data_IF_928043891701
#
_entry.id   IF_928043891701
#
_cell.length_a   1.000
_cell.length_b   1.000
_cell.length_c   1.000
_cell.angle_alpha   90.00
_cell.angle_beta   90.00
_cell.angle_gamma   90.00
#
_symmetry.space_group_name_H-M   'P 1'
#
loop_
_entity.id
_entity.type
_entity.pdbx_description
1 polymer ?
#
# COMPACT_ATOMS: atom_id res chain seq x y z
N UNK A 1 -26.32 9.70 21.37
CA UNK A 1 -25.71 9.44 19.69
C UNK A 1 -24.49 8.45 19.20
N UNK A 2 -25.15 7.19 18.47
CA UNK A 2 -23.92 6.33 18.17
C UNK A 2 -23.19 7.14 16.68
N UNK A 3 -21.90 7.23 17.08
CA UNK A 3 -21.08 7.96 15.50
C UNK A 3 -21.13 6.44 14.62
N UNK A 4 -22.15 6.98 13.69
CA UNK A 4 -21.64 5.91 12.76
C UNK A 4 -20.31 5.59 12.17
N UNK A 5 -19.66 4.48 12.24
CA UNK A 5 -18.15 4.40 11.38
C UNK A 5 -18.71 3.93 10.04
N UNK A 6 -18.15 4.56 9.25
CA UNK A 6 -18.13 4.35 7.77
C UNK A 6 -17.21 3.85 7.12
N UNK A 7 -16.99 2.36 6.89
CA UNK A 7 -16.05 1.69 6.57
C UNK A 7 -16.92 1.57 5.10
N UNK A 8 -15.92 2.00 3.94
CA UNK A 8 -15.58 1.86 2.82
C UNK A 8 -14.70 1.25 1.81
N UNK A 9 -15.35 -0.17 1.18
CA UNK A 9 -14.14 -0.94 0.42
C UNK A 9 -13.34 0.21 -1.04
N UNK A 10 -12.66 0.26 -1.08
CA UNK A 10 -12.03 0.82 -2.59
C UNK A 10 -11.35 -0.45 -3.18
N UNK A 11 -11.28 -0.12 -4.96
CA UNK A 11 -11.15 -1.48 -5.38
C UNK A 11 -10.54 -0.85 -6.62
N UNK A 12 -9.37 -0.75 -6.72
CA UNK A 12 -8.00 -0.60 -7.62
C UNK A 12 -6.99 -1.74 -8.30
N UNK A 13 -6.68 -1.94 -9.19
CA UNK A 13 -5.53 -3.09 -9.65
C UNK A 13 -4.24 -2.15 -9.65
N UNK A 14 -3.16 -2.28 -9.03
CA UNK A 14 -1.87 -1.75 -9.21
C UNK A 14 -0.65 -2.99 -10.43
N UNK A 15 -0.60 -3.02 -11.35
CA UNK A 15 -0.08 -3.33 -12.35
C UNK A 15 1.84 -3.49 -12.13
N UNK A 16 2.05 -4.66 -11.65
CA UNK A 16 3.55 -4.55 -11.80
C UNK A 16 4.18 -5.06 -12.70
N UNK A 17 5.12 -3.78 -13.26
CA UNK A 17 5.98 -4.06 -14.54
C UNK A 17 7.16 -5.22 -14.61
N UNK A 18 7.03 -5.66 -14.97
CA UNK A 18 7.66 -6.88 -15.66
C UNK A 18 9.09 -6.83 -17.00
N UNK A 19 10.42 -6.47 -16.67
CA UNK A 19 11.15 -6.39 -18.24
C UNK A 19 11.81 -7.46 -18.44
N UNK A 20 11.93 -7.83 -19.83
CA UNK A 20 12.52 -9.13 -19.92
C UNK A 20 13.24 -8.70 -21.19
N UNK A 21 14.40 -9.15 -21.19
CA UNK A 21 15.45 -8.55 -22.22
C UNK A 21 14.92 -9.67 -23.27
N UNK A 22 14.86 -9.67 -24.28
CA UNK A 22 15.49 -9.99 -25.91
C UNK A 22 15.52 -8.92 -27.01
N UNK A 23 16.07 -9.40 -27.74
CA UNK A 23 16.40 -8.65 -29.45
C UNK A 23 15.11 -9.45 -30.39
N UNK A 24 15.15 -8.43 -30.98
CA UNK A 24 15.17 -8.28 -32.58
C UNK A 24 13.16 -8.42 -32.70
N UNK A 25 12.36 -6.69 -32.43
CA UNK A 25 11.86 -6.56 -33.24
C UNK A 25 11.14 -5.25 -33.26
N UNK A 26 10.77 -4.32 -34.33
CA UNK A 26 10.33 -3.67 -34.41
C UNK A 26 9.95 -2.46 -32.99
N UNK A 27 10.50 -1.56 -32.02
CA UNK A 27 9.67 -1.03 -31.29
C UNK A 27 9.33 0.13 -31.42
N UNK A 28 7.71 0.18 -31.48
CA UNK A 28 7.04 1.38 -30.97
C UNK A 28 7.36 1.41 -29.47
N UNK A 29 8.06 2.41 -29.25
CA UNK A 29 8.15 2.50 -27.31
C UNK A 29 7.24 3.55 -27.17
N UNK A 30 6.18 3.01 -26.54
CA UNK A 30 5.38 3.27 -25.59
C UNK A 30 6.47 3.33 -24.30
N UNK A 31 7.41 4.69 -24.50
CA UNK A 31 8.03 4.68 -23.12
C UNK A 31 6.66 4.78 -21.91
N UNK A 32 7.25 3.86 -20.95
CA UNK A 32 6.67 4.24 -19.58
C UNK A 32 7.42 5.29 -19.64
N UNK A 33 6.26 6.47 -19.26
CA UNK A 33 6.03 7.66 -18.36
C UNK A 33 6.83 7.62 -17.39
N UNK A 34 8.31 7.49 -17.23
CA UNK A 34 8.91 6.94 -15.67
C UNK A 34 8.05 8.61 -14.67
N UNK A 35 7.70 8.15 -14.08
CA UNK A 35 6.53 9.37 -13.15
C UNK A 35 7.59 10.07 -12.78
N UNK A 36 8.05 11.23 -13.22
CA UNK A 36 8.97 12.24 -13.03
C UNK A 36 8.54 12.85 -12.06
N UNK A 37 8.80 11.90 -10.36
CA UNK A 37 8.40 13.01 -9.08
C UNK A 37 9.30 14.45 -9.16
N UNK A 38 8.01 15.51 -8.86
CA UNK A 38 9.31 16.55 -9.11
C UNK A 38 10.07 16.84 -7.95
N UNK A 39 11.29 17.22 -8.03
CA UNK A 39 12.14 17.82 -7.53
C UNK A 39 11.65 17.22 -5.98
N UNK A 40 12.05 17.01 -4.91
CA UNK A 40 11.85 16.73 -3.77
C UNK A 40 12.56 18.21 -3.27
N UNK A 41 11.68 18.88 -2.71
CA UNK A 41 12.28 19.80 -1.46
C UNK A 41 13.71 19.11 -0.91
N UNK A 42 14.42 20.25 -0.74
CA UNK A 42 15.80 20.21 -0.23
C UNK A 42 15.55 19.48 1.23
N UNK A 43 14.81 19.28 2.30
CA UNK A 43 14.59 18.44 2.97
C UNK A 43 14.43 17.41 3.61
N UNK A 44 15.02 16.48 4.16
CA UNK A 44 15.38 14.87 3.80
C UNK A 44 14.79 14.32 4.97
N UNK A 45 13.66 13.34 4.84
CA UNK A 45 12.91 12.87 5.96
C UNK A 45 13.29 11.36 5.59
N UNK A 46 14.70 10.88 5.48
CA UNK A 46 14.73 9.58 5.10
C UNK A 46 14.84 8.79 6.08
N UNK A 47 15.89 9.52 7.16
CA UNK A 47 15.73 9.01 8.35
C UNK A 47 14.89 8.72 9.30
N UNK A 48 13.38 9.18 9.28
CA UNK A 48 12.22 8.64 9.74
C UNK A 48 12.19 7.67 9.51
N UNK A 49 11.77 6.20 10.49
CA UNK A 49 11.16 4.99 10.36
C UNK A 49 9.94 5.16 9.84
N UNK A 50 9.61 4.76 8.76
CA UNK A 50 8.59 4.82 8.20
C UNK A 50 8.14 5.60 7.42
N UNK A 51 9.16 6.45 6.95
CA UNK A 51 8.81 7.45 6.03
C UNK A 51 8.59 7.19 4.26
N UNK A 52 7.36 6.79 3.83
CA UNK A 52 7.84 6.31 2.30
C UNK A 52 7.37 7.82 1.32
N UNK A 53 7.09 8.97 2.01
CA UNK A 53 6.74 9.94 0.64
C UNK A 53 7.18 10.85 1.61
N UNK A 54 7.56 12.31 0.62
CA UNK A 54 7.78 13.45 1.26
C UNK A 54 7.87 14.45 0.69
N UNK A 55 7.08 15.50 0.36
CA UNK A 55 6.81 16.29 -0.42
C UNK A 55 6.02 17.69 -0.07
N UNK A 56 6.16 18.70 -1.28
CA UNK A 56 5.40 20.61 -1.08
C UNK A 56 3.78 19.72 -1.74
N UNK A 57 3.16 18.85 -2.30
CA UNK A 57 1.92 18.44 -2.72
C UNK A 57 1.28 18.07 -1.43
N UNK A 58 0.09 19.13 -1.24
CA UNK A 58 -1.54 19.33 -0.71
C UNK A 58 -2.34 18.33 -1.05
N UNK A 59 -2.23 17.74 -2.44
CA UNK A 59 -3.19 16.63 -2.29
C UNK A 59 -3.01 15.72 -3.32
N UNK A 60 -3.82 14.76 -3.15
CA UNK A 60 -3.40 13.49 -3.31
C UNK A 60 -4.32 12.66 -4.13
N UNK A 61 -4.61 11.91 -5.34
CA UNK A 61 -5.68 11.00 -5.18
C UNK A 61 -5.67 9.44 -4.24
N UNK A 62 -6.71 9.02 -4.22
CA UNK A 62 -6.51 7.76 -3.05
C UNK A 62 -5.18 6.72 -4.04
N UNK A 63 -5.12 6.69 -5.01
CA UNK A 63 -4.70 5.63 -6.17
C UNK A 63 -2.94 6.32 -5.96
N UNK A 64 -2.73 7.57 -5.91
CA UNK A 64 -1.79 8.21 -5.68
C UNK A 64 -1.33 7.74 -4.78
N UNK A 65 -2.00 8.22 -3.49
CA UNK A 65 -1.51 7.88 -2.15
C UNK A 65 -1.09 6.06 -1.90
N UNK A 66 -1.92 5.59 -2.48
CA UNK A 66 -1.71 3.89 -2.26
C UNK A 66 -0.40 3.36 -2.94
N UNK A 67 0.44 4.17 -3.66
CA UNK A 67 0.78 3.85 -5.23
C UNK A 67 2.38 3.94 -3.91
N UNK A 68 2.43 4.97 -3.01
CA UNK A 68 3.38 5.14 -2.07
C UNK A 68 3.75 4.46 -1.25
N UNK A 69 2.49 3.49 -0.56
CA UNK A 69 2.90 3.00 0.55
C UNK A 69 2.28 1.42 -0.29
N UNK A 70 2.39 1.28 -1.63
CA UNK A 70 2.12 -0.63 -1.70
C UNK A 70 3.20 -1.72 -1.49
N UNK A 71 2.96 -2.52 -1.14
CA UNK A 71 3.84 -3.75 -0.48
C UNK A 71 4.49 -4.55 -1.90
N UNK A 72 5.09 -5.13 -1.79
CA UNK A 72 5.87 -6.32 -2.16
C UNK A 72 5.21 -7.51 -1.72
N UNK A 73 4.52 -8.24 -2.43
CA UNK A 73 4.13 -9.41 -2.65
C UNK A 73 4.86 -10.32 -2.98
N UNK A 74 5.78 -11.05 -1.82
CA UNK A 74 6.60 -12.40 -2.19
C UNK A 74 6.03 -13.69 -2.06
N UNK A 75 5.73 -14.96 -2.99
CA UNK A 75 5.00 -15.68 -2.85
C UNK A 75 6.29 -16.88 -2.61
N UNK A 76 6.55 -18.05 -2.24
CA UNK A 76 7.01 -19.05 -2.44
C UNK A 76 7.14 -19.78 -3.50
N UNK A 77 8.23 -20.44 -4.08
CA UNK A 77 7.93 -20.98 -5.79
C UNK A 77 7.14 -22.52 -5.43
N UNK A 78 7.22 -22.78 -4.49
CA UNK A 78 6.13 -24.10 -4.41
C UNK A 78 4.93 -23.50 -3.57
N UNK A 79 4.21 -21.84 -4.15
CA UNK A 79 2.86 -21.58 -3.70
C UNK A 79 2.02 -22.59 -4.37
N UNK A 80 0.71 -23.25 -4.12
CA UNK A 80 -0.03 -24.20 -4.17
C UNK A 80 -0.75 -23.72 -5.80
N UNK A 81 -0.96 -22.29 -5.14
CA UNK A 81 -1.98 -21.80 -6.70
C UNK A 81 -0.77 -21.44 -7.90
N UNK A 82 0.32 -21.63 -7.80
CA UNK A 82 1.21 -21.03 -9.09
C UNK A 82 1.38 -22.47 -10.04
N UNK A 83 0.71 -23.57 -9.90
CA UNK A 83 0.79 -24.97 -10.19
C UNK A 83 2.20 -24.24 -10.96
N UNK A 84 2.57 -24.98 -12.70
CA UNK A 84 3.59 -24.83 -13.49
C UNK A 84 4.11 -23.23 -14.32
N UNK A 85 3.05 -22.62 -12.98
CA UNK A 85 2.65 -21.04 -14.01
C UNK A 85 4.15 -20.68 -13.62
N UNK A 86 5.08 -19.87 -14.83
CA UNK A 86 6.36 -19.33 -14.32
C UNK A 86 6.26 -17.54 -14.92
N UNK A 87 7.32 -16.82 -14.32
CA UNK A 87 7.25 -15.55 -14.88
C UNK A 87 5.98 -14.76 -15.27
N UNK A 88 5.55 -14.39 -16.78
CA UNK A 88 4.58 -13.41 -16.94
C UNK A 88 3.46 -14.56 -17.29
N UNK A 89 3.40 -15.60 -16.54
CA UNK A 89 2.08 -16.52 -16.69
C UNK A 89 1.41 -16.50 -15.54
N UNK A 90 2.47 -16.14 -14.45
CA UNK A 90 2.16 -15.52 -12.83
C UNK A 90 1.27 -14.36 -12.73
N UNK A 91 0.03 -14.92 -12.15
CA UNK A 91 -1.14 -14.00 -12.36
C UNK A 91 -1.82 -13.76 -10.88
N UNK A 92 -0.98 -14.32 -10.15
CA UNK A 92 -1.54 -13.76 -8.26
C UNK A 92 -1.11 -12.83 -7.58
N UNK A 93 -1.41 -12.44 -6.46
CA UNK A 93 -2.93 -12.41 -6.47
C UNK A 93 -3.77 -12.10 -7.64
N UNK A 94 -5.21 -12.88 -7.58
CA UNK A 94 -6.03 -12.80 -9.05
C UNK A 94 -7.39 -11.98 -8.70
N UNK A 95 -7.60 -11.13 -9.52
CA UNK A 95 -8.73 -10.48 -9.80
C UNK A 95 -9.91 -11.52 -8.96
N UNK A 96 -10.61 -10.70 -8.77
CA UNK A 96 -12.45 -11.03 -7.93
C UNK A 96 -12.97 -11.86 -9.15
N UNK A 97 -13.81 -12.92 -8.79
CA UNK A 97 -14.33 -13.84 -9.79
C UNK A 97 -15.82 -13.32 -10.41
N UNK A 98 -16.00 -12.26 -9.96
CA UNK A 98 -17.10 -11.32 -10.55
C UNK A 98 -16.62 -10.05 -11.56
N UNK A 99 -15.47 -10.03 -11.68
CA UNK A 99 -14.38 -9.16 -12.47
C UNK A 99 -13.66 -10.03 -13.50
N UNK A 100 -13.68 -8.69 -14.72
CA UNK A 100 -12.66 -9.29 -16.03
C UNK A 100 -11.49 -9.52 -15.72
N UNK A 101 -10.87 -10.74 -15.46
CA UNK A 101 -9.47 -11.29 -15.34
C UNK A 101 -8.47 -10.45 -16.42
N UNK A 102 -7.57 -9.65 -15.79
CA UNK A 102 -6.58 -9.13 -16.49
C UNK A 102 -5.45 -10.12 -16.72
N UNK A 103 -4.43 -9.43 -17.72
CA UNK A 103 -3.18 -10.46 -17.80
C UNK A 103 -2.07 -9.62 -16.99
N UNK A 104 -2.86 -9.61 -15.73
CA UNK A 104 -1.83 -9.34 -14.46
C UNK A 104 -2.33 -9.34 -13.12
N UNK A 105 -1.26 -9.91 -12.18
CA UNK A 105 -1.57 -9.94 -11.20
C UNK A 105 -2.75 -8.57 -10.47
N UNK A 106 -3.45 -8.88 -9.41
CA UNK A 106 -4.62 -7.79 -8.90
C UNK A 106 -4.53 -7.75 -7.36
N UNK A 107 -4.16 -6.21 -6.88
CA UNK A 107 -4.09 -6.49 -5.20
C UNK A 107 -5.20 -5.23 -5.69
N UNK A 108 -5.82 -5.15 -4.00
CA UNK A 108 -7.39 -4.02 -4.30
C UNK A 108 -6.55 -3.44 -2.64
N UNK A 109 -7.15 -2.14 -2.85
CA UNK A 109 -7.20 -1.61 -1.57
C UNK A 109 -7.73 -0.51 -1.24
N UNK A 110 -8.16 -0.28 0.17
CA UNK A 110 -9.12 0.12 0.95
C UNK A 110 -8.50 1.01 1.98
N UNK A 111 -9.39 2.29 2.15
CA UNK A 111 -9.10 3.04 2.99
C UNK A 111 -10.13 3.24 4.20
N UNK A 112 -9.39 3.51 5.31
CA UNK A 112 -10.07 3.25 6.34
C UNK A 112 -10.41 4.55 7.60
N UNK A 113 -10.75 4.66 8.64
CA UNK A 113 -10.58 5.45 9.13
C UNK A 113 -10.27 6.97 8.90
N UNK A 114 -10.40 7.59 7.77
CA UNK A 114 -9.30 9.02 7.72
C UNK A 114 -9.71 9.85 8.76
N UNK A 115 -8.67 10.03 9.36
CA UNK A 115 -8.74 11.22 10.50
C UNK A 115 -8.31 12.71 10.14
N UNK A 116 -9.39 13.63 10.47
CA UNK A 116 -9.20 14.81 10.40
C UNK A 116 -8.41 15.51 11.19
N UNK A 117 -7.34 16.84 11.22
CA UNK A 117 -6.77 17.75 11.79
C UNK A 117 -8.01 18.86 12.74
N UNK A 118 -8.25 18.61 13.57
CA UNK A 118 -8.84 19.42 14.49
C UNK A 118 -8.53 20.96 14.45
N UNK A 119 -7.33 21.46 14.21
CA UNK A 119 -6.95 22.54 14.09
C UNK A 119 -6.55 23.60 12.75
N UNK A 120 -6.92 22.66 11.57
CA UNK A 120 -7.57 23.02 10.26
C UNK A 120 -8.58 22.84 9.90
N UNK A 121 -8.78 24.07 8.58
CA UNK A 121 -10.39 24.22 8.32
C UNK A 121 -10.21 23.30 6.99
N UNK A 122 -11.90 23.06 6.69
CA UNK A 122 -11.95 22.35 5.52
C UNK A 122 -12.18 20.40 5.37
N UNK A 123 -11.86 19.79 4.39
CA UNK A 123 -12.18 18.69 4.68
C UNK A 123 -10.47 17.73 4.57
N UNK A 124 -10.31 16.65 5.27
CA UNK A 124 -9.84 16.08 4.77
C UNK A 124 -9.05 14.88 3.43
N UNK A 125 -10.75 14.68 3.39
CA UNK A 125 -10.98 13.65 2.35
C UNK A 125 -12.48 14.34 1.45
N UNK A 126 -12.18 14.38 0.04
CA UNK A 126 -13.35 14.94 -1.13
C UNK A 126 -13.16 13.44 -2.23
N UNK A 127 -14.67 13.33 -1.57
CA UNK A 127 -14.96 11.82 -2.87
C UNK A 127 -15.42 12.85 -3.96
N UNK A 128 -14.74 11.46 -4.93
CA UNK A 128 -15.09 11.61 -6.61
C UNK A 128 -16.42 10.83 -6.43
N UNK A 129 -17.54 10.49 -6.86
CA UNK A 129 -18.68 10.25 -7.17
C UNK A 129 -18.58 9.32 -8.62
N UNK A 130 -17.84 9.32 -9.61
CA UNK A 130 -17.44 9.03 -10.96
C UNK A 130 -16.64 7.56 -10.55
N UNK A 131 -15.55 8.19 -10.07
CA UNK A 131 -14.44 7.10 -9.63
C UNK A 131 -13.65 7.31 -8.06
N UNK A 132 -14.05 6.72 -7.14
CA UNK A 132 -13.54 6.38 -5.91
C UNK A 132 -12.10 6.64 -6.10
N UNK A 133 -11.31 6.20 -6.38
CA UNK A 133 -9.92 6.20 -6.75
C UNK A 133 -9.38 7.44 -6.97
N UNK A 134 -10.40 8.73 -7.52
CA UNK A 134 -9.94 9.44 -8.34
C UNK A 134 -10.45 10.80 -6.75
N UNK A 135 -11.16 10.21 -5.95
CA UNK A 135 -10.70 11.41 -4.75
C UNK A 135 -9.61 11.39 -3.86
N UNK A 136 -9.84 12.29 -3.09
CA UNK A 136 -8.94 13.24 -2.77
C UNK A 136 -8.28 13.54 -1.52
N UNK A 137 -7.07 13.06 -0.74
CA UNK A 137 -6.93 12.98 0.26
C UNK A 137 -6.53 14.48 0.34
N UNK A 138 -6.48 15.56 1.12
CA UNK A 138 -6.19 16.84 1.98
C UNK A 138 -5.22 16.44 2.56
N UNK A 139 -3.41 16.74 1.61
CA UNK A 139 -2.43 16.31 3.59
C UNK A 139 -2.50 16.68 4.80
N UNK A 140 -2.49 18.18 4.29
CA UNK A 140 -2.86 19.61 5.30
C UNK A 140 -3.90 19.37 6.21
N UNK A 141 -5.06 18.76 5.71
CA UNK A 141 -5.82 18.58 6.53
C UNK A 141 -6.19 17.12 7.40
N UNK A 142 -5.53 16.35 6.68
CA UNK A 142 -5.45 14.52 7.25
C UNK A 142 -4.20 14.25 7.99
N UNK A 143 -4.62 13.28 8.93
CA UNK A 143 -3.90 13.00 10.06
C UNK A 143 -3.64 11.88 10.04
N UNK A 144 -4.24 11.22 10.03
CA UNK A 144 -3.73 9.51 10.32
C UNK A 144 -4.85 8.64 9.32
N UNK A 145 -4.57 7.51 9.04
CA UNK A 145 -5.88 6.79 7.81
C UNK A 145 -5.14 5.32 8.28
N UNK A 146 -5.66 4.11 7.81
CA UNK A 146 -5.72 3.34 7.01
C UNK A 146 -5.80 2.67 5.83
N UNK A 147 -4.74 1.72 5.87
CA UNK A 147 -5.14 1.67 4.34
C UNK A 147 -4.92 0.07 4.48
N UNK A 148 -5.61 -0.70 3.86
CA UNK A 148 -5.68 -2.05 3.46
C UNK A 148 -5.22 -2.37 1.98
N UNK A 149 -4.02 -3.40 1.79
CA UNK A 149 -4.37 -4.29 0.62
C UNK A 149 -4.81 -5.56 0.66
N UNK A 150 -5.80 -6.21 -0.31
CA UNK A 150 -6.41 -6.80 -0.17
C UNK A 150 -6.01 -7.72 -1.52
N UNK A 151 -5.45 -8.99 -1.34
CA UNK A 151 -5.03 -9.92 -2.34
C UNK A 151 -6.41 -11.27 -2.16
N UNK A 152 -6.48 -11.25 -3.05
CA UNK A 152 -7.61 -12.34 -3.53
C UNK A 152 -6.80 -14.29 -4.43
N UNK A 153 -7.23 -14.76 -3.63
CA UNK A 153 -7.16 -16.30 -4.03
C UNK A 153 -8.06 -17.04 -4.66
N UNK A 154 -8.43 -17.82 -5.73
CA UNK A 154 -9.48 -18.97 -5.90
C UNK A 154 -9.66 -19.78 -5.00
N UNK A 155 -9.01 -19.70 -4.26
CA UNK A 155 -8.77 -21.38 -3.47
C UNK A 155 -8.73 -20.72 -1.84
N UNK A 156 -8.65 -21.39 -1.11
CA UNK A 156 -8.42 -21.27 0.70
C UNK A 156 -7.06 -22.66 0.74
N UNK A 157 -5.79 -22.16 0.93
CA UNK A 157 -4.52 -22.96 1.03
C UNK A 157 -4.57 -23.24 2.66
N UNK A 158 -4.21 -24.61 3.33
CA UNK A 158 -4.16 -24.51 4.85
C UNK A 158 -5.14 -25.40 5.44
N UNK A 159 -6.43 -24.49 5.96
CA UNK A 159 -7.96 -25.41 6.72
C UNK A 159 -8.42 -26.06 5.23
N UNK A 160 -8.48 -25.56 4.14
CA UNK A 160 -8.84 -25.61 2.68
C UNK A 160 -10.27 -25.83 2.97
N UNK A 161 -11.43 -24.69 4.01
CA UNK A 161 -12.72 -24.40 4.15
C UNK A 161 -13.14 -23.75 2.72
N UNK A 162 -12.78 -23.28 2.61
CA UNK A 162 -13.20 -21.89 1.14
C UNK A 162 -12.68 -21.67 -0.14
N UNK A 163 -13.81 -21.78 -0.81
CA UNK A 163 -13.38 -21.55 -2.48
C UNK A 163 -12.60 -20.17 -3.02
N UNK A 164 -12.83 -19.02 -1.73
CA UNK A 164 -12.58 -17.99 -2.22
C UNK A 164 -11.72 -17.77 -0.96
N UNK A 165 -10.54 -17.09 -1.27
CA UNK A 165 -9.73 -16.86 -0.43
C UNK A 165 -9.36 -15.14 -0.42
N UNK A 166 -8.96 -14.35 0.63
CA UNK A 166 -9.45 -12.69 0.70
C UNK A 166 -8.36 -12.37 1.80
N UNK A 167 -7.00 -12.09 1.56
CA UNK A 167 -6.14 -11.54 2.70
C UNK A 167 -5.70 -10.37 2.38
N UNK A 168 -5.94 -9.87 3.67
CA UNK A 168 -5.94 -8.35 3.79
C UNK A 168 -4.45 -7.98 4.52
N UNK A 169 -3.22 -7.03 4.07
CA UNK A 169 -2.76 -6.13 5.07
C UNK A 169 -3.43 -4.53 5.18
N UNK A 170 -3.09 -4.54 6.46
CA UNK A 170 -3.85 -3.12 7.00
C UNK A 170 -2.16 -2.46 7.55
N UNK A 171 -2.13 -1.05 6.89
CA UNK A 171 -1.11 -0.09 6.69
C UNK A 171 -1.70 0.79 7.68
N UNK A 172 -1.29 0.91 9.09
CA UNK A 172 -1.44 2.17 9.93
C UNK A 172 -0.29 3.34 9.34
N UNK A 173 -1.00 4.50 8.84
CA UNK A 173 -0.45 5.63 8.22
C UNK A 173 -0.64 6.85 9.07
N UNK A 174 0.18 7.65 9.46
CA UNK A 174 0.46 8.48 9.72
C UNK A 174 0.67 10.19 8.42
N UNK A 175 0.10 11.14 8.46
CA UNK A 175 0.27 12.47 7.59
C UNK A 175 1.17 13.22 8.56
N UNK A 176 2.40 13.28 8.38
CA UNK A 176 3.45 15.12 9.47
C UNK A 176 3.56 15.77 8.73
N UNK A 177 3.53 17.26 9.09
CA UNK A 177 4.00 18.51 8.18
C UNK A 177 5.23 18.70 9.21
N UNK A 178 6.12 19.63 7.90
CA UNK A 178 7.34 19.79 8.44
C UNK A 178 7.53 20.56 9.64
N UNK A 179 6.14 20.96 10.47
CA UNK A 179 5.96 21.84 11.24
C UNK A 179 5.86 21.08 12.49
N UNK A 180 5.60 19.88 12.46
CA UNK A 180 4.87 18.85 13.56
C UNK A 180 6.65 18.89 14.67
N UNK A 181 6.00 18.77 15.99
CA UNK A 181 7.37 19.16 16.88
C UNK A 181 8.47 18.11 16.79
N UNK A 182 7.60 16.41 16.67
CA UNK A 182 8.00 15.41 16.07
C UNK A 182 9.57 15.61 15.42
N UNK A 183 9.55 15.73 14.13
CA UNK A 183 10.40 15.86 13.24
C UNK A 183 11.33 17.02 13.46
N UNK A 184 11.01 18.29 14.22
CA UNK A 184 12.21 19.14 14.45
C UNK A 184 13.01 18.49 15.76
N UNK A 185 12.14 18.32 16.66
CA UNK A 185 12.59 17.83 18.48
C UNK A 185 13.50 16.24 18.00
N UNK A 186 13.00 15.83 17.70
CA UNK A 186 13.43 14.47 17.43
C UNK A 186 14.41 13.92 16.38
N UNK A 187 14.41 14.66 15.32
CA UNK A 187 14.84 13.99 13.78
C UNK A 187 15.88 15.25 13.38
N UNK A 188 15.45 16.30 14.25
CA UNK A 188 16.13 17.74 13.41
C UNK A 188 16.36 18.17 12.39
N UNK A 189 14.76 18.01 11.92
CA UNK A 189 14.66 18.09 10.64
C UNK A 189 13.83 19.53 10.28
N UNK A 190 14.58 20.52 10.30
CA UNK A 190 14.06 21.91 10.26
C UNK A 190 13.73 22.12 9.07
N UNK A 191 12.84 22.87 8.26
CA UNK A 191 12.27 22.80 7.09
C UNK A 191 12.00 23.87 6.64
N UNK A 192 12.46 25.43 5.84
CA UNK A 192 11.68 26.36 5.70
C UNK A 192 10.22 26.69 4.63
N UNK A 193 10.00 25.50 4.44
CA UNK A 193 9.12 25.07 3.42
C UNK A 193 7.93 24.23 4.27
N UNK A 194 6.53 24.37 4.26
CA UNK A 194 6.06 23.33 4.40
C UNK A 194 6.02 22.17 3.66
N UNK A 195 6.06 21.10 4.16
CA UNK A 195 6.72 19.58 3.46
C UNK A 195 5.22 18.96 4.13
N UNK A 196 4.82 17.72 3.31
CA UNK A 196 4.39 16.54 3.68
C UNK A 196 5.33 15.51 4.01
N UNK A 197 4.84 14.46 4.82
CA UNK A 197 5.75 13.20 5.29
C UNK A 197 4.23 12.27 5.25
N UNK A 198 4.19 11.51 4.30
CA UNK A 198 3.56 10.20 4.45
C UNK A 198 4.45 9.01 4.92
N UNK A 199 3.95 8.58 6.43
CA UNK A 199 4.64 7.12 6.69
C UNK A 199 4.15 6.31 7.32
N UNK A 200 4.25 5.11 7.14
CA UNK A 200 3.77 3.68 8.10
C UNK A 200 4.33 3.98 9.51
N UNK A 201 3.24 3.55 10.69
CA UNK A 201 3.19 3.08 11.50
C UNK A 201 3.44 1.86 12.11
N UNK A 202 2.33 1.31 11.46
CA UNK A 202 2.36 -0.48 12.23
C UNK A 202 1.65 -0.95 10.59
N UNK A 203 2.04 -2.34 10.08
CA UNK A 203 1.70 -3.30 9.46
C UNK A 203 0.68 -4.00 10.14
N UNK A 204 -0.49 -4.75 10.15
CA UNK A 204 -1.02 -5.92 10.01
C UNK A 204 -1.93 -6.83 9.09
N UNK A 205 -0.97 -7.74 8.97
CA UNK A 205 -1.26 -9.23 8.09
C UNK A 205 -2.23 -9.83 9.01
N UNK A 206 -3.58 -9.73 8.01
CA UNK A 206 -4.54 -10.45 8.80
C UNK A 206 -5.13 -11.82 7.75
N UNK A 207 -4.52 -12.96 8.45
CA UNK A 207 -4.58 -14.45 8.11
C UNK A 207 -6.28 -14.80 8.38
N UNK A 208 -7.09 -14.93 7.53
CA UNK A 208 -7.75 -15.83 7.24
C UNK A 208 -9.36 -14.96 8.02
N UNK A 209 -8.95 -13.69 8.18
CA UNK A 209 -9.56 -12.42 8.98
C UNK A 209 -9.82 -12.89 10.56
N UNK A 210 -9.09 -13.81 10.88
CA UNK A 210 -9.27 -14.36 12.58
C UNK A 210 -7.74 -13.48 13.31
N UNK A 211 -8.26 -12.24 14.08
CA UNK A 211 -7.34 -11.56 15.25
C UNK A 211 -6.27 -12.63 15.43
N UNK A 212 -6.29 -14.24 15.68
CA UNK A 212 -5.00 -15.02 16.45
C UNK A 212 -4.03 -15.23 15.19
N UNK A 213 -4.47 -14.91 13.76
CA UNK A 213 -3.21 -15.36 12.93
C UNK A 213 -2.56 -13.83 12.30
N UNK A 214 -2.89 -13.13 13.22
CA UNK A 214 -2.52 -11.68 12.68
C UNK A 214 -0.75 -11.35 12.69
N UNK A 215 0.01 -10.90 11.63
CA UNK A 215 1.45 -10.85 11.92
C UNK A 215 1.28 -9.47 12.11
N UNK A 216 1.44 -8.65 12.77
CA UNK A 216 1.86 -7.42 13.66
C UNK A 216 2.93 -6.71 13.76
N UNK A 217 3.50 -5.85 12.98
CA UNK A 217 4.65 -5.22 12.73
C UNK A 217 4.82 -3.92 13.03
N UNK A 218 5.27 -3.04 14.52
CA UNK A 218 5.39 -2.00 14.66
C UNK A 218 6.97 -1.46 13.88
N UNK A 219 6.63 -0.24 13.38
CA UNK A 219 7.48 -0.11 12.20
C UNK A 219 8.52 0.72 12.92
N UNK A 220 10.15 0.78 12.99
CA UNK A 220 11.07 1.26 13.92
C UNK A 220 12.10 1.15 12.67
N UNK A 221 14.17 2.01 13.05
CA UNK A 221 14.68 1.96 12.66
C UNK A 221 15.39 1.13 11.44
N UNK A 222 14.89 -0.07 11.52
CA UNK A 222 15.07 -1.55 11.28
C UNK A 222 14.00 -2.03 9.99
N UNK A 223 13.63 -1.21 10.24
CA UNK A 223 12.24 -1.37 9.02
C UNK A 223 12.17 -1.16 7.71
N UNK A 224 12.41 -1.77 6.85
CA UNK A 224 12.21 -1.40 5.21
C UNK A 224 11.00 -1.22 4.32
N UNK A 225 11.10 0.00 3.50
CA UNK A 225 9.69 0.02 2.33
C UNK A 225 10.38 0.44 1.06
N UNK A 226 9.49 0.10 -0.07
CA UNK A 226 8.06 -0.86 0.42
C UNK A 226 8.46 -2.14 1.15
N UNK A 227 7.12 -2.38 1.88
CA UNK A 227 7.15 -3.75 2.66
C UNK A 227 7.20 -4.94 1.86
N UNK A 228 7.68 -5.67 2.10
CA UNK A 228 7.40 -7.00 1.98
C UNK A 228 6.79 -8.41 2.16
N UNK A 229 5.43 -8.44 2.06
CA UNK A 229 4.76 -9.54 2.54
C UNK A 229 4.79 -11.16 1.75
N UNK A 230 5.28 -11.61 2.99
CA UNK A 230 5.75 -13.17 2.84
C UNK A 230 4.49 -13.71 2.41
N UNK A 231 3.79 -14.42 1.69
CA UNK A 231 3.04 -15.29 1.34
C UNK A 231 3.04 -16.36 1.68
N UNK A 232 2.19 -17.32 3.33
CA UNK A 232 2.90 -18.62 3.80
C UNK A 232 2.75 -19.62 2.53
N UNK A 233 3.13 -20.47 2.56
CA UNK A 233 3.19 -21.89 1.82
C UNK A 233 2.03 -22.83 2.32
N UNK A 234 1.02 -22.55 1.67
CA UNK A 234 -0.20 -24.08 1.71
C UNK A 234 -1.03 -22.82 2.96
N UNK A 235 -0.83 -21.65 3.25
CA UNK A 235 -1.76 -21.41 3.97
C UNK A 235 -2.69 -19.56 3.44
N UNK A 236 -1.62 -19.42 2.48
CA UNK A 236 -1.91 -18.11 1.94
C UNK A 236 -2.24 -16.77 2.89
N UNK A 237 -1.63 -17.17 4.53
CA UNK A 237 -1.77 -16.26 5.12
C UNK A 237 -0.47 -15.38 4.88
N UNK A 238 -0.35 -13.91 5.31
CA UNK A 238 0.51 -13.08 4.71
C UNK A 238 1.54 -12.75 6.16
N UNK A 239 3.02 -13.24 6.01
CA UNK A 239 3.88 -12.74 6.81
C UNK A 239 4.61 -11.50 6.66
N UNK A 240 4.61 -10.28 7.33
CA UNK A 240 5.60 -8.80 7.27
C UNK A 240 7.13 -9.40 8.15
N UNK A 241 8.11 -9.18 6.69
CA UNK A 241 8.90 -9.25 6.79
C UNK A 241 9.84 -7.51 6.64
N UNK A 242 10.22 -7.63 8.37
CA UNK A 242 10.73 -5.90 8.66
C UNK A 242 11.67 -5.97 7.34
N UNK A 243 13.04 -6.26 7.43
CA UNK A 243 13.75 -5.41 7.02
C UNK A 243 14.36 -5.89 5.76
N UNK A 244 13.34 -6.62 4.78
CA UNK A 244 13.24 -6.85 3.35
C UNK A 244 14.62 -8.47 2.99
N UNK A 245 14.60 -9.10 3.97
CA UNK A 245 15.96 -10.35 3.58
C UNK A 245 15.57 -11.35 3.35
N UNK A 246 14.00 -11.81 3.91
CA UNK A 246 13.53 -13.07 2.77
C UNK A 246 13.80 -14.20 3.53
N UNK A 247 13.77 -13.46 5.24
CA UNK A 247 14.10 -15.16 6.38
C UNK A 247 13.13 -15.33 7.23
#
# INVERSE_FOLDING_TARGET
MPSRRHTWVVLVCLVALWIPSRSGGQITTVAAEATVFPSQATCDYSRLPGAVWWGTKQRMTLNEFASYTAPIYWFSPDEPTMDDLEGKDLRIPQALPFESQPDSPVVYYQYNNIGRRTDEEGPAFIPDSTNMANSIIELQNVVAMNLKYIAYFPREEGLGGHEHDVEPAEFRIWVLRSTTPLLIEDYGVECDQLMYVIGVLRVTAEAHGLEWYFNVLDVDEYTKFPMTLIAEEGKHGMCTDKNADGY
#
